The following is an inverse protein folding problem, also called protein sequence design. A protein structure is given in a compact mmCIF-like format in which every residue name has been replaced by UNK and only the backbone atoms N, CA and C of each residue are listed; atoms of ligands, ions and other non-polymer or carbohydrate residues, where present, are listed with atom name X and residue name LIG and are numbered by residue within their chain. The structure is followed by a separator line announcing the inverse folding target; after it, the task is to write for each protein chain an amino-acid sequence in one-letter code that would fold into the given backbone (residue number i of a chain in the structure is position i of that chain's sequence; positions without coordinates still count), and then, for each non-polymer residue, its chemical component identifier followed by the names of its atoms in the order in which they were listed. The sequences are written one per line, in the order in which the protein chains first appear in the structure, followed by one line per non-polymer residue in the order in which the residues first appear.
data_IF_981756209979
#
_entry.id   IF_981756209979
#
_cell.length_a   1.000
_cell.length_b   1.000
_cell.length_c   1.000
_cell.angle_alpha   90.00
_cell.angle_beta   90.00
_cell.angle_gamma   90.00
#
_symmetry.space_group_name_H-M   'P 1'
#
loop_
_entity.id
_entity.type
_entity.pdbx_description
1 polymer ?
#
# COMPACT_ATOMS: atom_id res chain seq x y z
N UNK A 1 -0.96 37.71 16.48
CA UNK A 1 -0.43 36.65 15.90
C UNK A 1 -1.78 36.54 14.96
N UNK A 2 -1.88 36.43 13.91
CA UNK A 2 -3.12 36.14 12.95
C UNK A 2 -3.35 34.33 12.58
N UNK A 3 -3.39 33.41 12.75
CA UNK A 3 -3.84 32.43 12.70
C UNK A 3 -4.17 32.48 11.05
N UNK A 4 -3.25 31.71 10.08
CA UNK A 4 -3.23 31.50 9.09
C UNK A 4 -4.87 30.55 8.58
N UNK A 5 -5.36 30.79 8.21
CA UNK A 5 -6.69 30.22 7.59
C UNK A 5 -6.33 29.04 7.36
N UNK A 6 -6.80 27.21 7.75
CA UNK A 6 -6.63 25.72 7.34
C UNK A 6 -7.08 26.16 6.33
N UNK A 7 -6.41 25.85 5.28
CA UNK A 7 -6.74 25.76 3.74
C UNK A 7 -7.37 24.37 3.49
N UNK A 8 -8.90 24.43 3.33
CA UNK A 8 -9.66 23.73 3.28
C UNK A 8 -9.21 22.67 2.10
N UNK A 9 -8.99 21.29 2.42
CA UNK A 9 -8.76 19.79 1.39
C UNK A 9 -10.14 20.24 0.47
N UNK A 10 -9.39 19.76 -1.00
CA UNK A 10 -10.54 19.18 -2.09
C UNK A 10 -11.42 18.24 -1.81
N UNK A 11 -12.83 18.58 -2.39
CA UNK A 11 -13.90 17.40 -2.03
C UNK A 11 -13.49 15.98 -2.91
N UNK A 12 -13.40 15.14 -2.85
CA UNK A 12 -13.43 13.96 -3.53
C UNK A 12 -14.37 13.06 -3.11
N UNK A 13 -15.52 12.58 -4.58
CA UNK A 13 -16.68 12.03 -4.56
C UNK A 13 -15.78 10.73 -5.02
N UNK A 14 -15.68 9.83 -3.88
CA UNK A 14 -15.15 8.56 -4.12
C UNK A 14 -15.78 7.41 -4.19
N UNK A 15 -15.99 5.96 -4.54
CA UNK A 15 -16.49 4.86 -4.12
C UNK A 15 -15.47 3.58 -4.61
N UNK A 16 -15.66 2.40 -3.76
CA UNK A 16 -15.02 1.16 -3.84
C UNK A 16 -15.82 -0.03 -4.65
N UNK A 17 -15.60 -0.49 -5.14
CA UNK A 17 -16.60 -1.82 -6.03
C UNK A 17 -15.19 -2.98 -5.70
N UNK A 18 -16.07 -4.23 -6.31
CA UNK A 18 -15.89 -5.06 -6.28
C UNK A 18 -14.80 -5.91 -5.00
N UNK A 19 -15.29 -5.77 -4.19
CA UNK A 19 -14.55 -5.93 -2.49
C UNK A 19 -12.94 -5.73 -2.46
N UNK A 20 -13.06 -5.10 -1.31
CA UNK A 20 -12.07 -4.80 -0.64
C UNK A 20 -11.34 -5.93 0.77
N UNK A 21 -12.22 -7.31 0.42
CA UNK A 21 -12.72 -8.02 1.52
C UNK A 21 -13.34 -7.79 2.41
N UNK A 22 -13.25 -7.80 4.08
CA UNK A 22 -14.04 -7.28 4.45
C UNK A 22 -13.65 -6.05 5.25
N UNK A 23 -12.51 -4.95 4.68
CA UNK A 23 -12.94 -3.65 4.96
C UNK A 23 -13.99 -2.65 4.84
N UNK A 24 -13.90 -1.55 5.60
CA UNK A 24 -15.14 -0.40 5.63
C UNK A 24 -14.36 0.15 4.16
N UNK A 25 -15.50 0.64 3.45
CA UNK A 25 -15.26 1.60 2.47
C UNK A 25 -14.44 3.30 3.37
N UNK A 26 -14.65 3.53 4.03
CA UNK A 26 -14.47 4.91 5.07
C UNK A 26 -13.48 4.43 6.13
N UNK A 27 -13.06 3.62 6.28
CA UNK A 27 -12.02 2.91 7.17
C UNK A 27 -11.37 1.80 6.63
N UNK A 28 -10.24 2.05 5.72
CA UNK A 28 -9.18 1.72 4.35
C UNK A 28 -7.84 2.48 4.37
N UNK A 29 -6.76 1.52 3.90
CA UNK A 29 -5.71 2.12 3.50
C UNK A 29 -5.78 2.86 2.44
N UNK A 30 -6.82 3.03 1.61
CA UNK A 30 -6.33 3.68 0.29
C UNK A 30 -7.67 5.23 0.76
N UNK A 31 -8.58 4.72 1.49
CA UNK A 31 -9.78 6.14 1.89
C UNK A 31 -8.70 6.73 3.46
N UNK A 32 -7.99 6.16 3.93
CA UNK A 32 -6.86 6.88 4.78
C UNK A 32 -6.04 7.89 3.92
N UNK A 33 -4.97 7.36 3.31
CA UNK A 33 -4.09 7.61 2.74
C UNK A 33 -4.68 8.76 1.63
N UNK A 34 -5.80 8.73 0.79
CA UNK A 34 -6.45 9.69 0.13
C UNK A 34 -6.99 10.81 1.62
N UNK A 35 -7.28 10.78 1.99
CA UNK A 35 -7.99 11.11 3.58
C UNK A 35 -6.93 12.43 4.13
N UNK A 36 -5.28 12.37 3.31
CA UNK A 36 -4.44 13.07 3.91
C UNK A 36 -4.27 14.33 3.22
N UNK A 37 -4.79 13.94 1.41
CA UNK A 37 -5.05 15.65 0.76
C UNK A 37 -6.20 15.63 0.83
N UNK A 38 -7.11 15.08 0.34
CA UNK A 38 -8.59 15.75 -0.11
C UNK A 38 -9.65 15.56 1.27
N UNK A 39 -10.98 16.15 1.15
CA UNK A 39 -12.80 15.60 1.47
C UNK A 39 -12.58 14.53 0.88
N UNK A 40 -12.54 13.19 1.55
CA UNK A 40 -13.05 12.07 1.35
C UNK A 40 -14.87 11.86 1.39
N UNK A 41 -15.36 11.67 0.20
CA UNK A 41 -17.12 11.26 0.47
C UNK A 41 -16.98 10.05 -0.18
N UNK A 42 -17.62 9.15 0.59
CA UNK A 42 -18.44 8.15 -0.25
C UNK A 42 -19.74 8.36 -1.06
N UNK A 43 -19.64 7.84 -2.03
CA UNK A 43 -21.34 7.86 -2.96
C UNK A 43 -21.13 7.50 -3.88
N UNK A 44 -22.70 7.25 -3.81
CA UNK A 44 -23.52 6.05 -5.26
C UNK A 44 -23.02 6.58 -6.61
N UNK A 45 -22.96 8.22 -7.14
CA UNK A 45 -22.33 8.24 -8.51
C UNK A 45 -21.18 9.55 -8.08
N UNK A 46 -19.90 8.40 -8.19
CA UNK A 46 -18.63 9.19 -7.62
C UNK A 46 -18.35 9.71 -8.82
N UNK A 47 -16.91 10.46 -8.78
CA UNK A 47 -15.99 11.02 -9.86
C UNK A 47 -14.78 10.06 -10.13
N UNK A 48 -14.33 9.32 -8.95
CA UNK A 48 -13.76 8.17 -9.18
C UNK A 48 -13.95 6.90 -8.09
N UNK A 49 -14.17 5.80 -8.93
CA UNK A 49 -14.24 4.41 -8.38
C UNK A 49 -12.77 3.39 -8.03
N UNK A 50 -12.72 3.15 -7.03
CA UNK A 50 -11.47 1.98 -6.96
C UNK A 50 -12.02 0.82 -7.03
N UNK A 51 -11.70 -0.30 -7.74
CA UNK A 51 -11.81 -1.57 -7.62
C UNK A 51 -11.13 -2.36 -7.64
N UNK A 52 -10.89 -3.84 -7.31
CA UNK A 52 -10.53 -4.83 -7.47
C UNK A 52 -10.75 -5.94 -8.69
N UNK A 53 -10.48 -7.22 -8.48
CA UNK A 53 -10.85 -8.15 -9.71
C UNK A 53 -11.64 -9.32 -9.17
N UNK A 54 -12.34 -9.07 -8.08
CA UNK A 54 -13.20 -10.09 -7.70
C UNK A 54 -14.15 -10.50 -8.01
N UNK A 55 -14.94 -9.19 -8.75
CA UNK A 55 -16.29 -8.46 -9.05
C UNK A 55 -16.17 -7.91 -10.52
N UNK A 56 -17.58 -7.61 -10.82
CA UNK A 56 -17.77 -6.81 -12.49
C UNK A 56 -18.32 -5.57 -11.91
N UNK A 57 -19.05 -4.98 -10.50
CA UNK A 57 -19.95 -3.89 -10.02
C UNK A 57 -18.90 -3.22 -10.59
N UNK A 58 -17.94 -2.72 -10.96
CA UNK A 58 -17.34 -1.61 -11.52
C UNK A 58 -17.45 -1.33 -12.95
N UNK A 59 -18.49 -2.34 -13.72
CA UNK A 59 -19.06 -2.09 -15.08
C UNK A 59 -20.63 -1.03 -15.12
N UNK A 60 -20.49 -0.92 -13.76
CA UNK A 60 -21.88 -0.03 -13.90
C UNK A 60 -21.64 1.36 -13.68
N UNK A 61 -20.31 1.96 -13.68
CA UNK A 61 -19.44 3.16 -13.40
C UNK A 61 -19.24 3.46 -14.54
N UNK A 62 -19.46 4.65 -15.03
CA UNK A 62 -18.43 5.35 -15.61
C UNK A 62 -17.76 6.60 -15.47
N UNK A 63 -17.29 6.51 -14.49
CA UNK A 63 -16.56 7.68 -14.26
C UNK A 63 -15.23 6.70 -14.43
N UNK A 64 -13.87 7.42 -13.88
CA UNK A 64 -12.84 7.36 -13.58
C UNK A 64 -12.34 6.50 -12.67
N UNK A 65 -11.74 5.18 -13.51
CA UNK A 65 -11.25 3.82 -12.67
C UNK A 65 -10.20 3.62 -12.22
N UNK A 66 -9.64 3.59 -11.32
CA UNK A 66 -8.56 2.62 -10.43
C UNK A 66 -8.35 1.53 -10.05
N UNK A 67 -7.87 0.37 -10.73
CA UNK A 67 -7.86 -1.07 -10.54
C UNK A 67 -6.62 -1.16 -9.60
N UNK A 68 -7.23 -1.59 -8.46
CA UNK A 68 -6.70 -1.96 -6.81
C UNK A 68 -6.19 -3.18 -6.58
N UNK A 69 -5.13 -4.03 -6.14
CA UNK A 69 -4.91 -5.27 -6.20
C UNK A 69 -3.89 -5.23 -5.18
N UNK A 70 -4.04 -6.50 -4.14
CA UNK A 70 -2.92 -6.99 -3.71
C UNK A 70 -2.93 -8.31 -3.89
N UNK A 71 -2.69 -8.80 -5.10
CA UNK A 71 -2.89 -9.85 -5.66
C UNK A 71 -2.09 -9.72 -6.70
N UNK A 72 -1.59 -11.16 -7.53
CA UNK A 72 -0.27 -11.04 -8.56
C UNK A 72 -1.51 -11.20 -10.20
N UNK A 73 -2.60 -9.90 -9.52
CA UNK A 73 -3.35 -9.77 -11.46
C UNK A 73 -2.27 -8.29 -11.92
N UNK A 74 -2.83 -8.88 -12.94
CA UNK A 74 -2.47 -7.73 -13.96
C UNK A 74 -3.81 -6.87 -14.20
N UNK A 75 -4.11 -5.50 -14.71
CA UNK A 75 -4.93 -4.77 -14.55
C UNK A 75 -5.61 -5.00 -16.38
N UNK A 76 -6.74 -4.86 -16.21
CA UNK A 76 -7.19 -5.04 -17.64
C UNK A 76 -7.35 -3.21 -18.36
N UNK A 77 -6.74 -2.83 -18.90
CA UNK A 77 -6.43 -0.99 -19.45
C UNK A 77 -7.71 -0.70 -19.84
N UNK A 78 -8.47 -2.08 -20.85
CA UNK A 78 -10.16 -1.69 -21.35
C UNK A 78 -10.76 -1.48 -19.95
N UNK A 79 -10.97 -1.46 -19.08
CA UNK A 79 -11.57 -1.52 -17.39
C UNK A 79 -11.00 0.06 -16.95
N UNK A 80 -9.73 -0.28 -16.92
CA UNK A 80 -9.33 0.98 -16.22
C UNK A 80 -8.19 2.10 -16.39
N UNK A 81 -8.55 3.37 -15.96
CA UNK A 81 -7.80 4.17 -16.32
C UNK A 81 -6.31 4.74 -15.26
N UNK A 82 -5.91 4.08 -14.61
CA UNK A 82 -4.57 3.18 -13.61
C UNK A 82 -4.83 2.45 -13.19
N UNK A 83 -3.90 1.86 -12.68
CA UNK A 83 -3.54 0.45 -11.82
C UNK A 83 -2.70 0.79 -10.66
N UNK A 84 -3.25 0.33 -9.52
CA UNK A 84 -1.89 0.09 -8.18
C UNK A 84 -1.77 -1.87 -8.26
N UNK A 85 -0.76 -2.11 -8.36
CA UNK A 85 -0.84 -3.78 -8.73
C UNK A 85 0.63 -4.00 -7.18
N UNK A 86 0.23 -5.51 -7.05
CA UNK A 86 1.20 -5.97 -6.32
C UNK A 86 2.10 -6.86 -7.10
N UNK A 87 1.94 -6.87 -8.92
CA UNK A 87 2.52 -7.36 -9.44
C UNK A 87 3.89 -6.40 -10.41
N UNK A 88 4.56 -6.39 -10.70
CA UNK A 88 5.60 -5.43 -11.39
C UNK A 88 4.81 -5.42 -12.96
N UNK A 89 4.60 -4.29 -13.21
CA UNK A 89 3.94 -3.55 -14.66
C UNK A 89 4.73 -2.90 -15.32
N UNK A 90 5.36 -2.97 -15.97
CA UNK A 90 5.94 -1.93 -17.00
C UNK A 90 5.24 -1.01 -17.97
N UNK A 91 4.22 -0.26 -16.99
CA UNK A 91 3.09 0.30 -17.40
C UNK A 91 2.99 2.06 -17.23
N UNK A 92 3.01 3.32 -17.91
CA UNK A 92 3.11 4.57 -17.03
C UNK A 92 1.93 4.94 -16.41
N UNK A 93 0.50 4.07 -16.67
CA UNK A 93 -0.22 4.44 -15.50
C UNK A 93 -1.01 3.03 -14.46
N UNK A 94 0.46 2.25 -14.37
CA UNK A 94 0.54 1.36 -13.19
C UNK A 94 1.79 1.78 -12.38
N UNK A 95 1.43 1.59 -10.97
CA UNK A 95 2.17 1.69 -9.76
C UNK A 95 2.41 0.24 -8.83
N UNK A 96 3.55 -0.09 -8.91
CA UNK A 96 3.51 -1.31 -8.45
C UNK A 96 3.91 -0.41 -6.76
N UNK A 97 2.76 -1.42 -6.05
CA UNK A 97 2.42 -1.33 -4.22
C UNK A 97 2.60 -2.90 -4.10
N UNK A 98 3.97 -3.26 -3.21
CA UNK A 98 4.21 -4.18 -2.65
C UNK A 98 3.27 -5.13 -1.64
N UNK A 99 3.19 -6.47 -2.66
CA UNK A 99 1.76 -7.52 -1.94
C UNK A 99 1.69 -7.42 -0.07
N UNK A 100 3.17 -7.32 0.37
CA UNK A 100 2.99 -7.61 1.87
C UNK A 100 3.25 -5.66 2.40
N UNK A 101 2.61 -5.19 1.72
CA UNK A 101 2.85 -3.88 2.11
C UNK A 101 1.50 -3.26 2.42
N UNK A 102 0.67 -4.10 1.56
CA UNK A 102 -1.20 -4.10 1.18
C UNK A 102 -1.70 -5.04 2.06
N UNK A 103 -1.23 -6.28 2.69
CA UNK A 103 -1.83 -7.14 3.39
C UNK A 103 -1.63 -6.81 4.53
N UNK A 104 -1.21 -5.95 5.59
CA UNK A 104 -1.09 -5.10 7.07
C UNK A 104 -1.76 -3.74 6.77
N UNK A 105 -2.80 -3.33 6.04
CA UNK A 105 -3.22 -1.81 5.10
C UNK A 105 -1.85 -0.70 5.28
N UNK A 106 -0.74 -1.12 5.03
CA UNK A 106 0.09 0.19 4.80
C UNK A 106 0.54 1.08 5.55
N UNK A 107 -0.26 1.48 6.85
CA UNK A 107 -0.23 2.83 7.22
C UNK A 107 1.07 3.09 8.10
N UNK A 108 1.59 1.91 8.32
CA UNK A 108 3.29 2.02 9.19
C UNK A 108 4.15 2.46 8.10
N UNK A 109 4.12 2.10 6.74
CA UNK A 109 4.83 2.22 5.65
C UNK A 109 4.92 3.70 5.05
N UNK A 110 4.56 4.64 5.57
CA UNK A 110 3.54 6.09 5.08
C UNK A 110 3.99 6.85 6.10
N UNK A 111 4.27 6.70 7.22
CA UNK A 111 4.51 7.43 8.74
C UNK A 111 3.12 8.09 9.35
N UNK A 112 2.23 7.60 10.02
CA UNK A 112 1.12 8.11 9.77
C UNK A 112 1.50 10.02 10.99
N UNK A 113 0.51 10.55 10.57
CA UNK A 113 0.29 12.25 11.31
C UNK A 113 0.41 11.97 12.47
N UNK A 114 1.90 12.69 13.29
CA UNK A 114 2.17 12.40 14.80
C UNK A 114 3.09 10.91 15.14
N UNK A 115 3.42 10.46 14.25
CA UNK A 115 4.77 9.55 14.31
C UNK A 115 5.85 10.28 15.10
N UNK A 116 6.31 10.21 16.30
CA UNK A 116 7.11 10.35 17.20
C UNK A 116 8.79 9.36 17.05
N UNK A 117 9.59 9.52 16.23
CA UNK A 117 10.69 8.73 16.02
C UNK A 117 11.34 8.84 17.63
N UNK A 118 11.26 9.60 18.36
CA UNK A 118 12.03 10.13 19.67
C UNK A 118 11.35 8.95 20.62
N UNK A 119 10.32 8.92 20.99
CA UNK A 119 9.30 8.24 21.43
C UNK A 119 9.77 6.58 21.24
N UNK A 120 9.91 5.96 19.91
CA UNK A 120 10.92 5.30 19.69
C UNK A 120 12.30 4.51 19.97
N UNK A 121 12.84 5.83 20.02
CA UNK A 121 13.91 5.76 20.27
C UNK A 121 14.95 5.64 22.32
N UNK A 122 13.90 6.23 22.57
CA UNK A 122 13.55 5.94 24.65
C UNK A 122 13.36 4.67 24.94
N UNK A 123 12.57 3.87 24.17
CA UNK A 123 12.12 2.84 24.32
C UNK A 123 13.52 1.75 25.06
N UNK A 124 14.84 2.03 24.77
CA UNK A 124 16.19 1.54 24.70
C UNK A 124 16.09 0.01 24.39
N UNK A 125 15.99 -0.37 23.16
CA UNK A 125 15.94 -1.49 22.33
C UNK A 125 17.58 -1.59 22.08
N UNK A 126 17.15 -3.31 21.56
CA UNK A 126 18.37 -4.08 21.42
C UNK A 126 19.00 -3.62 19.91
N UNK A 127 20.32 -4.20 19.59
CA UNK A 127 20.58 -4.01 18.70
C UNK A 127 20.38 -4.08 17.26
N UNK A 128 20.40 -5.59 16.50
CA UNK A 128 19.72 -6.03 15.35
C UNK A 128 18.95 -7.42 15.69
N UNK A 129 18.30 -7.51 15.00
CA UNK A 129 17.14 -8.47 14.64
C UNK A 129 17.51 -9.70 13.98
N UNK A 130 17.34 -10.89 13.46
CA UNK A 130 17.70 -11.90 12.43
C UNK A 130 16.59 -13.14 12.54
N UNK A 131 15.88 -13.21 11.98
CA UNK A 131 14.67 -14.07 11.77
C UNK A 131 14.42 -15.12 10.56
N UNK A 132 15.06 -16.15 10.35
CA UNK A 132 15.30 -17.07 9.37
C UNK A 132 14.59 -18.51 9.79
N UNK A 133 14.30 -19.23 8.82
CA UNK A 133 13.59 -20.68 9.11
C UNK A 133 15.07 -21.36 8.74
N UNK A 134 15.75 -21.49 7.82
CA UNK A 134 16.92 -22.82 7.84
C UNK A 134 18.26 -21.50 7.25
N UNK A 135 18.85 -22.54 6.88
CA UNK A 135 20.74 -22.32 6.63
C UNK A 135 20.84 -23.32 5.85
N UNK A 136 20.82 -22.78 4.09
CA UNK A 136 21.95 -23.90 3.15
C UNK A 136 22.32 -23.06 2.22
N UNK A 137 22.85 -23.83 1.59
CA UNK A 137 23.51 -22.78 0.41
C UNK A 137 23.19 -21.82 -0.81
N UNK A 138 21.45 -21.82 -0.66
CA UNK A 138 20.54 -21.21 -1.51
C UNK A 138 20.55 -19.77 -0.52
N UNK A 139 20.68 -19.75 0.52
CA UNK A 139 20.64 -18.18 1.13
C UNK A 139 22.08 -18.09 1.82
N UNK A 140 23.34 -18.09 1.21
CA UNK A 140 24.50 -18.20 2.03
C UNK A 140 25.49 -16.96 2.13
N UNK A 141 23.75 -15.73 1.47
CA UNK A 141 24.26 -14.45 1.06
C UNK A 141 24.08 -13.80 2.67
N UNK A 142 22.55 -14.09 2.69
CA UNK A 142 22.39 -13.71 4.62
C UNK A 142 22.74 -14.06 5.73
N UNK A 143 23.46 -15.11 5.11
CA UNK A 143 23.90 -16.10 6.60
C UNK A 143 25.68 -15.43 6.48
N UNK A 144 26.15 -14.98 5.82
CA UNK A 144 27.39 -14.25 5.88
C UNK A 144 27.60 -12.99 6.30
N UNK A 145 26.58 -12.41 5.85
CA UNK A 145 26.14 -10.97 6.33
C UNK A 145 25.73 -10.86 7.90
N UNK A 146 24.66 -11.86 8.32
CA UNK A 146 24.65 -12.10 9.48
C UNK A 146 26.00 -12.22 10.52
N UNK A 147 26.58 -13.14 9.61
CA UNK A 147 28.04 -13.57 10.69
C UNK A 147 29.24 -12.41 10.42
N UNK A 148 29.37 -11.55 9.44
CA UNK A 148 29.92 -10.29 9.32
C UNK A 148 29.84 -9.42 10.14
N UNK A 149 28.15 -9.14 10.41
CA UNK A 149 27.33 -8.27 11.74
C UNK A 149 27.86 -8.70 13.25
N UNK A 150 27.08 -9.95 13.32
CA UNK A 150 27.27 -9.88 14.28
C UNK A 150 29.19 -10.11 15.15
N UNK A 151 30.03 -10.55 14.67
CA UNK A 151 31.31 -10.44 14.91
C UNK A 151 31.73 -8.88 15.46
N UNK A 152 31.31 -8.18 15.02
CA UNK A 152 31.60 -6.64 15.42
C UNK A 152 30.35 -6.62 16.26
N UNK A 153 29.16 -6.73 16.54
CA UNK A 153 28.38 -6.52 17.31
C UNK A 153 27.02 -7.82 17.31
N UNK A 154 26.65 -8.21 19.13
CA UNK A 154 25.97 -9.03 18.71
C UNK A 154 24.30 -8.91 17.89
N UNK A 155 24.06 -9.62 16.75
CA UNK A 155 22.80 -9.63 16.25
C UNK A 155 21.78 -11.00 17.36
N UNK A 156 20.67 -10.10 17.98
CA UNK A 156 19.77 -11.15 18.31
C UNK A 156 18.62 -12.50 17.15
N UNK A 157 19.15 -13.51 16.93
CA UNK A 157 18.87 -14.25 16.25
C UNK A 157 17.72 -15.15 16.64
N UNK A 158 16.40 -14.89 15.93
CA UNK A 158 14.93 -15.49 16.69
C UNK A 158 14.24 -16.76 15.93
N UNK A 159 15.00 -16.80 14.86
CA UNK A 159 15.07 -17.72 14.12
C UNK A 159 15.32 -19.12 14.39
N UNK A 160 15.10 -20.43 13.83
CA UNK A 160 15.53 -21.33 13.93
C UNK A 160 16.52 -21.75 13.33
N UNK A 161 17.02 -20.82 12.53
CA UNK A 161 18.55 -21.04 11.84
C UNK A 161 19.14 -19.82 11.98
N UNK A 162 20.41 -20.52 12.68
CA UNK A 162 21.20 -19.12 13.51
C UNK A 162 20.83 -19.23 14.99
N UNK A 163 20.06 -19.66 15.88
CA UNK A 163 19.56 -18.69 17.02
C UNK A 163 20.55 -18.78 18.27
N UNK A 164 21.08 -17.45 18.62
CA UNK A 164 21.45 -17.48 19.23
C UNK A 164 20.79 -16.21 20.76
N UNK A 165 19.25 -16.64 20.89
CA UNK A 165 19.03 -16.25 22.04
C UNK A 165 18.03 -16.84 23.09
N UNK A 166 18.87 -18.17 22.39
CA UNK A 166 17.60 -19.43 23.48
C UNK A 166 16.28 -19.16 23.61
N UNK A 167 15.55 -18.56 22.44
CA UNK A 167 13.59 -18.33 22.39
C UNK A 167 13.74 -18.94 20.92
N UNK A 168 12.66 -19.30 20.66
CA UNK A 168 12.28 -19.41 18.92
C UNK A 168 10.90 -19.02 19.36
N UNK A 169 10.32 -17.99 18.13
CA UNK A 169 8.99 -17.58 18.13
C UNK A 169 8.30 -18.68 17.99
N UNK A 170 7.10 -19.25 18.67
CA UNK A 170 5.89 -19.83 18.43
C UNK A 170 5.12 -19.45 17.07
N UNK A 171 5.18 -19.97 15.81
CA UNK A 171 4.23 -19.17 14.60
C UNK A 171 5.19 -18.49 14.06
N UNK A 172 5.79 -18.33 13.17
CA UNK A 172 6.62 -17.49 12.56
C UNK A 172 6.60 -16.52 11.64
N UNK A 173 5.22 -16.08 12.22
CA UNK A 173 4.07 -15.00 11.20
C UNK A 173 3.44 -13.93 12.43
N UNK A 174 2.65 -12.87 11.61
CA UNK A 174 2.14 -12.07 12.13
C UNK A 174 2.59 -11.22 13.63
N UNK A 175 1.80 -10.76 14.39
CA UNK A 175 2.04 -9.96 15.44
C UNK A 175 3.25 -11.25 16.61
N UNK A 176 3.31 -11.86 16.71
CA UNK A 176 4.61 -12.67 17.15
C UNK A 176 5.76 -12.33 16.92
N UNK A 177 5.79 -12.41 15.66
CA UNK A 177 7.44 -12.03 14.85
C UNK A 177 7.65 -10.28 15.15
N UNK A 178 6.28 -9.65 15.07
CA UNK A 178 6.63 -8.19 15.30
C UNK A 178 6.89 -7.86 16.33
N UNK A 179 6.00 -8.20 17.61
CA UNK A 179 6.71 -8.49 18.65
C UNK A 179 8.27 -8.26 18.87
N UNK A 180 8.79 -9.32 18.73
CA UNK A 180 10.58 -9.47 18.68
C UNK A 180 10.88 -8.46 17.94
N UNK A 181 11.09 -8.03 16.46
CA UNK A 181 11.22 -7.06 15.55
C UNK A 181 11.40 -5.93 16.51
N UNK A 182 9.84 -5.75 17.12
CA UNK A 182 9.89 -4.19 17.65
C UNK A 182 11.02 -4.21 18.68
N UNK A 183 11.33 -4.92 19.31
CA UNK A 183 12.54 -4.74 20.53
C UNK A 183 14.18 -4.57 19.51
N UNK A 184 14.19 -4.33 18.83
CA UNK A 184 15.85 -3.70 18.04
C UNK A 184 15.63 -2.98 17.03
N UNK A 185 16.76 -2.05 17.23
CA UNK A 185 16.42 -0.44 16.50
C UNK A 185 17.03 -1.18 14.85
N UNK A 186 17.53 -2.43 14.67
CA UNK A 186 18.06 -2.99 13.69
C UNK A 186 17.28 -4.18 12.90
N UNK A 187 16.81 -4.66 11.50
CA UNK A 187 16.71 -6.05 11.33
C UNK A 187 17.09 -6.41 10.08
N UNK A 188 17.87 -7.28 9.75
CA UNK A 188 18.40 -7.70 8.76
C UNK A 188 17.01 -8.54 7.47
N UNK A 189 16.68 -7.95 6.15
CA UNK A 189 15.59 -7.94 5.61
C UNK A 189 16.10 -8.66 4.62
N UNK A 190 17.02 -9.65 5.16
CA UNK A 190 17.43 -10.40 3.15
C UNK A 190 16.64 -11.29 3.16
N UNK A 191 16.49 -11.38 1.22
CA UNK A 191 14.92 -11.75 0.57
C UNK A 191 16.57 -13.11 0.57
N UNK A 192 15.45 -14.50 -0.18
CA UNK A 192 16.04 -15.64 -0.05
C UNK A 192 16.93 -15.84 -1.19
N UNK A 193 16.66 -14.92 -2.69
CA UNK A 193 17.35 -14.77 -3.83
C UNK A 193 16.72 -13.68 -4.12
N UNK A 194 17.45 -13.24 -5.26
CA UNK A 194 17.40 -11.92 -6.05
C UNK A 194 16.63 -12.45 -6.87
N UNK A 195 15.57 -11.59 -6.81
CA UNK A 195 14.40 -11.83 -8.23
C UNK A 195 13.52 -10.49 -8.17
N UNK A 196 13.97 -10.16 -9.37
CA UNK A 196 13.38 -9.47 -10.05
C UNK A 196 11.70 -9.07 -9.93
N UNK A 197 11.05 -8.01 -9.59
CA UNK A 197 9.86 -7.74 -8.50
C UNK A 197 8.96 -8.73 -7.50
N UNK A 198 10.16 -8.95 -6.81
CA UNK A 198 9.56 -9.79 -5.38
C UNK A 198 10.67 -9.16 -4.13
N UNK A 199 9.56 -8.68 -3.80
CA UNK A 199 9.83 -8.38 -2.26
C UNK A 199 8.96 -8.92 -1.49
N UNK A 200 9.47 -9.54 -0.17
CA UNK A 200 8.17 -10.01 1.08
C UNK A 200 8.20 -9.27 2.16
N UNK A 201 7.49 -10.12 2.93
CA UNK A 201 7.10 -9.48 4.13
C UNK A 201 8.25 -9.48 5.19
N UNK A 202 9.52 -9.73 4.96
CA UNK A 202 11.32 -9.48 5.45
C UNK A 202 11.32 -8.07 5.14
N UNK A 203 10.83 -7.58 4.37
CA UNK A 203 11.46 -5.80 4.25
C UNK A 203 10.34 -4.85 4.76
N UNK A 204 8.80 -5.50 4.71
CA UNK A 204 7.71 -4.32 5.43
C UNK A 204 7.39 -4.76 6.50
N UNK A 205 8.10 -6.04 7.44
CA UNK A 205 7.67 -6.33 8.39
C UNK A 205 8.75 -5.45 9.56
N UNK A 206 10.10 -5.31 9.19
CA UNK A 206 10.92 -4.36 9.42
C UNK A 206 10.24 -3.02 9.96
N UNK A 207 10.18 -2.12 8.92
CA UNK A 207 9.18 -1.32 8.70
C UNK A 207 7.93 -0.75 9.83
N UNK A 208 7.74 -1.72 10.43
CA UNK A 208 6.02 -1.77 10.83
C UNK A 208 6.17 -1.94 12.18
N UNK A 209 7.27 -2.81 12.66
CA UNK A 209 7.67 -2.69 13.62
C UNK A 209 9.09 -1.54 14.11
N UNK A 210 8.76 -0.80 13.05
CA UNK A 210 10.06 0.35 13.37
C UNK A 210 11.31 0.18 13.92
N UNK A 211 11.92 -0.74 13.20
CA UNK A 211 13.14 -1.88 12.91
C UNK A 211 13.85 -1.04 11.28
N UNK A 212 14.78 -0.33 11.90
CA UNK A 212 15.55 0.13 10.13
C UNK A 212 15.73 -1.00 9.41
N UNK A 213 15.44 -1.48 8.15
CA UNK A 213 15.73 -2.80 7.72
C UNK A 213 17.17 -2.44 7.37
N UNK A 214 17.92 -3.79 7.12
CA UNK A 214 19.00 -3.55 6.42
C UNK A 214 18.74 -4.64 5.22
N UNK A 215 18.45 -4.35 3.89
CA UNK A 215 18.04 -4.93 2.88
C UNK A 215 18.74 -5.73 1.96
N UNK A 216 18.62 -6.92 1.69
CA UNK A 216 19.08 -7.06 0.17
C UNK A 216 18.15 -8.27 -0.13
N UNK A 217 17.78 -7.60 -1.72
CA UNK A 217 16.82 -8.48 -2.40
C UNK A 217 16.53 -7.42 -4.09
N UNK A 218 15.48 -7.65 -4.52
CA UNK A 218 15.12 -7.08 -5.14
C UNK A 218 15.50 -5.42 -5.67
N UNK A 219 16.09 -5.19 -6.83
CA UNK A 219 16.21 -3.60 -6.80
C UNK A 219 15.41 -3.18 -7.65
N UNK A 220 14.47 -3.44 -8.57
CA UNK A 220 13.33 -3.02 -8.82
C UNK A 220 12.26 -2.32 -8.03
N UNK A 221 12.27 -3.13 -7.10
CA UNK A 221 11.04 -2.83 -6.04
C UNK A 221 11.94 -1.19 -5.22
N UNK A 222 12.89 -1.42 -5.21
CA UNK A 222 13.68 -0.60 -4.17
C UNK A 222 13.21 0.82 -4.61
N UNK A 223 13.21 1.18 -6.17
CA UNK A 223 12.90 2.35 -6.68
C UNK A 223 11.51 2.74 -6.35
N UNK A 224 10.63 1.88 -5.73
CA UNK A 224 9.68 2.24 -5.08
C UNK A 224 9.75 3.09 -3.58
N UNK A 225 10.84 2.51 -2.81
CA UNK A 225 10.87 2.86 -1.46
C UNK A 225 11.39 4.11 -1.68
N UNK A 226 11.69 4.71 -0.11
CA UNK A 226 12.21 5.96 0.21
C UNK A 226 13.83 5.66 0.42
N UNK A 227 14.83 5.65 -0.43
CA UNK A 227 16.02 5.11 0.11
C UNK A 227 16.89 5.33 1.64
N UNK A 228 16.26 6.63 2.01
CA UNK A 228 16.22 7.33 3.20
C UNK A 228 15.95 6.68 4.43
N UNK A 229 15.57 5.56 4.53
CA UNK A 229 14.49 4.80 5.08
C UNK A 229 14.93 3.68 5.60
N UNK A 230 15.90 3.01 5.22
CA UNK A 230 16.64 1.45 5.00
C UNK A 230 18.01 1.16 4.85
N UNK A 231 18.31 0.51 4.94
CA UNK A 231 20.04 0.41 4.43
C UNK A 231 19.99 -0.65 3.30
N UNK A 232 20.50 0.16 1.92
CA UNK A 232 20.75 -1.12 0.64
C UNK A 232 21.97 -1.78 0.95
N UNK A 233 22.03 -2.91 1.53
CA UNK A 233 23.79 -3.17 1.26
C UNK A 233 24.15 -3.37 0.32
N UNK A 234 23.70 -3.71 -1.16
CA UNK A 234 24.33 -3.31 -2.74
C UNK A 234 25.04 -2.12 -2.65
N UNK A 235 24.73 -1.03 -2.08
CA UNK A 235 25.69 0.30 -2.35
C UNK A 235 26.67 0.35 -1.55
N UNK A 236 27.17 -0.83 -0.66
CA UNK A 236 28.53 -0.59 -0.23
C UNK A 236 29.24 -1.26 -0.72
N UNK A 237 30.75 -1.55 -0.78
CA UNK A 237 31.39 -2.24 -2.03
C UNK A 237 31.60 -3.75 -1.60
N UNK A 238 31.38 -4.02 -0.10
CA UNK A 238 31.36 -4.80 0.78
C UNK A 238 30.67 -5.37 1.60
N UNK A 239 30.20 -6.39 2.57
CA UNK A 239 29.69 -6.44 3.89
C UNK A 239 30.41 -6.22 4.87
N UNK A 240 32.16 -5.59 4.86
CA UNK A 240 32.12 -5.12 5.88
C UNK A 240 31.95 -3.68 6.12
N UNK A 241 32.54 -2.54 4.91
CA UNK A 241 31.80 -1.12 5.06
C UNK A 241 30.20 -0.84 5.07
N UNK A 242 29.39 -2.21 4.40
CA UNK A 242 28.26 -1.75 5.03
C UNK A 242 28.26 -1.71 7.13
N UNK A 243 28.68 -3.08 7.15
CA UNK A 243 28.27 -3.22 9.24
C UNK A 243 29.31 -1.83 9.43
N UNK A 244 29.82 -1.51 8.92
CA UNK A 244 30.75 -0.31 9.56
C UNK A 244 29.80 1.08 9.64
N UNK A 245 28.65 1.08 8.39
CA UNK A 245 28.04 1.70 8.44
C UNK A 245 26.85 2.02 9.24
N UNK A 246 26.81 0.70 9.86
CA UNK A 246 25.32 0.53 10.43
C UNK A 246 25.83 0.52 11.81
N UNK A 247 27.35 0.20 12.74
CA UNK A 247 27.68 0.79 13.64
C UNK A 247 27.89 2.60 13.77
N UNK A 248 28.31 2.83 12.67
CA UNK A 248 27.82 4.75 12.68
C UNK A 248 26.61 4.70 12.97
N UNK A 249 25.72 4.22 12.43
CA UNK A 249 24.30 5.05 12.73
C UNK A 249 24.05 4.38 13.79
N UNK A 250 24.33 3.33 14.65
CA UNK A 250 23.93 2.93 15.96
C UNK A 250 24.81 3.58 16.73
N UNK A 251 25.69 4.59 16.70
CA UNK A 251 26.46 5.15 17.79
C UNK A 251 25.95 6.62 17.61
N UNK A 252 25.24 6.87 16.36
CA UNK A 252 24.87 8.52 15.94
C UNK A 252 23.69 8.67 16.30
N UNK A 253 22.68 8.89 17.62
CA UNK A 253 21.59 9.20 17.16
C UNK A 253 20.69 9.69 16.64
N UNK A 254 21.25 11.17 16.16
CA UNK A 254 20.89 11.82 15.39
C UNK A 254 20.46 11.41 13.86
N UNK A 255 21.67 11.17 13.57
CA UNK A 255 21.46 10.37 11.95
C UNK A 255 20.70 8.82 12.04
N UNK A 256 20.49 8.25 12.73
CA UNK A 256 19.50 7.09 13.03
C UNK A 256 17.82 7.68 12.97
N UNK A 257 17.64 8.83 13.82
CA UNK A 257 16.37 9.69 14.25
C UNK A 257 15.90 10.13 13.30
N UNK A 258 16.92 10.53 12.00
CA UNK A 258 16.76 10.97 10.80
C UNK A 258 16.12 10.04 9.56
N UNK A 259 16.94 8.35 9.79
CA UNK A 259 16.39 7.32 8.71
C UNK A 259 15.22 6.98 9.19
N UNK A 260 14.99 6.81 10.77
CA UNK A 260 13.54 6.19 11.06
C UNK A 260 12.58 7.05 10.72
N UNK A 261 12.80 8.63 10.97
CA UNK A 261 11.39 9.49 11.09
C UNK A 261 11.35 9.35 9.17
N UNK A 262 12.06 8.90 8.51
CA UNK A 262 11.88 8.76 6.73
C UNK A 262 10.56 7.90 6.66
N UNK A 263 10.10 8.50 5.56
CA UNK A 263 8.40 7.47 5.54
C UNK A 263 9.07 6.25 4.42
N UNK A 264 9.11 5.07 5.33
CA UNK A 264 9.72 4.35 3.94
C UNK A 264 8.95 3.83 2.50
N UNK A 265 7.83 4.33 2.39
CA UNK A 265 7.51 4.40 1.23
C UNK A 265 6.39 5.34 0.73
N UNK A 266 6.86 6.47 -0.01
CA UNK A 266 6.64 7.59 -0.97
C UNK A 266 5.92 7.49 -1.77
N UNK A 267 5.15 8.36 -2.23
CA UNK A 267 4.65 8.27 -4.18
C UNK A 267 3.53 7.87 -4.16
N UNK A 268 2.86 7.13 -3.61
CA UNK A 268 1.39 6.54 -3.60
C UNK A 268 0.56 7.58 -3.86
N UNK A 269 0.28 8.29 -2.56
CA UNK A 269 -0.62 9.39 -2.75
C UNK A 269 -0.14 10.62 -4.10
N UNK A 270 1.12 10.66 -4.05
CA UNK A 270 1.28 11.52 -5.53
C UNK A 270 0.78 10.60 -6.37
N UNK A 271 0.79 9.70 -6.73
CA UNK A 271 0.60 9.20 -8.20
C UNK A 271 -0.71 8.91 -8.01
N UNK A 272 -2.01 8.37 -6.93
CA UNK A 272 -3.92 8.66 -6.81
C UNK A 272 -4.11 9.77 -7.21
N UNK A 273 -3.50 11.01 -6.94
CA UNK A 273 -3.73 12.49 -6.97
C UNK A 273 -3.61 12.91 -8.49
N UNK A 274 -2.24 12.34 -8.82
CA UNK A 274 -2.25 13.05 -10.88
C UNK A 274 -2.83 12.02 -11.51
N UNK A 275 -3.01 11.18 -11.08
CA UNK A 275 -4.19 10.08 -11.67
C UNK A 275 -5.96 10.39 -11.55
N UNK A 276 -6.22 10.38 -10.42
CA UNK A 276 -7.40 11.41 -10.33
C UNK A 276 -7.27 12.74 -11.22
N UNK A 277 -6.89 13.31 -10.89
CA UNK A 277 -6.67 15.02 -11.50
C UNK A 277 -6.90 15.21 -12.73
N UNK A 278 -5.60 14.01 -13.36
CA UNK A 278 -5.29 13.97 -14.65
C UNK A 278 -7.05 13.93 -15.99
N UNK A 279 -7.00 14.97 -16.40
CA UNK A 279 -8.34 15.74 -17.08
C UNK A 279 -7.97 14.61 -18.57
N UNK A 280 -8.70 13.59 -18.59
CA UNK A 280 -8.94 12.72 -19.61
C UNK A 280 -10.40 11.96 -20.03
N UNK A 281 -10.84 11.71 -20.79
CA UNK A 281 -12.14 10.91 -21.07
C UNK A 281 -11.85 9.13 -19.94
N UNK A 282 -12.62 9.25 -19.22
CA UNK A 282 -12.47 8.06 -18.59
C UNK A 282 -13.17 6.84 -19.50
N UNK A 283 -12.17 5.84 -19.76
CA UNK A 283 -11.79 4.74 -20.54
C UNK A 283 -13.90 3.90 -20.51
N UNK A 284 -14.60 4.22 -19.50
CA UNK A 284 -15.68 3.59 -19.68
C UNK A 284 -16.46 4.11 -20.45
N UNK A 285 -16.51 5.15 -20.72
CA UNK A 285 -16.56 6.38 -21.73
C UNK A 285 -16.15 6.44 -22.79
N UNK A 286 -15.37 5.84 -23.43
CA UNK A 286 -14.34 5.83 -24.19
C UNK A 286 -15.08 5.04 -25.44
N UNK A 287 -15.68 3.86 -24.82
CA UNK A 287 -16.26 2.83 -25.73
C UNK A 287 -17.44 3.14 -26.77
N UNK A 288 -17.17 3.60 -27.87
CA UNK A 288 -18.32 3.65 -29.73
C UNK A 288 -18.64 2.55 -29.62
N UNK A 289 -19.74 1.97 -29.52
CA UNK A 289 -20.04 0.38 -30.37
C UNK A 289 -19.78 -0.54 -29.21
N UNK A 290 -20.55 -1.17 -28.46
CA UNK A 290 -21.04 -2.47 -27.69
C UNK A 290 -22.58 -2.58 -28.05
N UNK A 291 -22.68 -4.02 -28.51
CA UNK A 291 -24.18 -4.63 -28.52
C UNK A 291 -24.54 -4.30 -26.98
N UNK A 292 -26.12 -4.01 -26.82
CA UNK A 292 -27.12 -3.99 -25.60
C UNK A 292 -26.73 -5.81 -24.84
N UNK A 293 -26.04 -5.42 -23.57
CA UNK A 293 -25.88 -6.52 -22.86
C UNK A 293 -26.59 -6.38 -22.06
N UNK A 294 -27.33 -7.23 -20.92
CA UNK A 294 -27.91 -7.19 -19.97
C UNK A 294 -27.51 -6.42 -18.98
N UNK A 295 -26.08 -6.15 -18.94
CA UNK A 295 -25.84 -4.86 -17.71
C UNK A 295 -26.06 -3.59 -18.06
N UNK A 296 -26.32 -3.34 -18.91
CA UNK A 296 -26.89 -1.67 -19.57
C UNK A 296 -28.18 -1.19 -19.41
N UNK A 297 -29.21 -2.03 -18.94
CA UNK A 297 -30.45 -2.17 -18.22
C UNK A 297 -30.47 -1.16 -17.13
N UNK A 298 -29.50 -1.96 -16.41
CA UNK A 298 -29.53 -0.76 -15.17
C UNK A 298 -29.34 0.51 -14.90
N UNK A 299 -28.59 1.27 -16.23
CA UNK A 299 -28.70 2.58 -16.42
C UNK A 299 -29.64 3.45 -17.18
N UNK A 300 -30.73 3.83 -16.83
CA UNK A 300 -31.78 4.81 -16.67
C UNK A 300 -32.65 4.98 -15.27
N UNK A 301 -31.52 6.07 -14.59
CA UNK A 301 -32.24 7.08 -14.30
C UNK A 301 -31.09 8.29 -13.72
N UNK A 302 -30.89 8.91 -14.25
CA UNK A 302 -30.31 10.64 -14.68
C UNK A 302 -31.58 11.24 -14.93
N UNK A 303 -32.58 11.49 -13.92
CA UNK A 303 -33.26 12.63 -13.77
C UNK A 303 -32.72 13.93 -12.69
N UNK A 304 -31.68 14.80 -13.36
CA UNK A 304 -31.84 15.95 -12.92
C UNK A 304 -33.10 16.73 -12.75
N UNK A 305 -33.94 16.82 -11.83
CA UNK A 305 -35.19 17.71 -11.34
C UNK A 305 -34.10 19.25 -10.63
N UNK A 306 -34.29 19.81 -12.25
CA UNK A 306 -34.09 21.50 -11.82
C UNK A 306 -35.97 21.71 -12.16
N UNK A 307 -36.78 22.33 -10.99
CA UNK A 307 -37.70 23.21 -11.85
C UNK A 307 -38.80 22.71 -12.00
N UNK A 308 -39.78 23.10 -10.92
CA UNK A 308 -41.29 23.59 -11.47
C UNK A 308 -42.10 23.05 -12.40
N UNK A 309 -43.09 22.01 -12.09
CA UNK A 309 -44.47 22.70 -12.59
C UNK A 309 -45.24 21.64 -12.05
N UNK A 310 -46.12 21.08 -10.77
CA UNK A 310 -47.21 20.60 -10.27
C UNK A 310 -48.55 21.16 -10.73
N UNK A 311 -48.98 20.31 -11.88
CA UNK A 311 -49.83 19.76 -11.96
C UNK A 311 -50.84 18.25 -12.00
N UNK A 312 -51.76 18.33 -11.63
CA UNK A 312 -52.27 16.88 -11.56
C UNK A 312 -52.84 16.56 -12.64
N UNK A 313 -52.64 15.23 -12.51
CA UNK A 313 -52.67 13.96 -14.60
C UNK A 313 -53.64 13.96 -14.50
N UNK A 314 -53.98 13.75 -15.73
CA UNK A 314 -55.85 13.82 -16.31
C UNK A 314 -56.23 12.19 -16.47
N UNK A 315 -57.88 12.37 -15.89
CA UNK A 315 -58.52 10.78 -15.94
C UNK A 315 -58.50 10.20 -16.97
N UNK A 316 -57.95 8.64 -16.44
CA UNK A 316 -57.74 7.20 -17.67
C UNK A 316 -59.30 7.22 -18.14
N UNK A 317 -59.56 7.37 -19.64
CA UNK A 317 -60.19 6.86 -20.41
C UNK A 317 -60.54 5.52 -20.47
N UNK A 318 -61.57 4.90 -19.78
CA UNK A 318 -61.76 3.26 -19.65
C UNK A 318 -62.44 2.92 -21.05
N UNK A 319 -62.16 1.75 -21.70
CA UNK A 319 -62.90 1.15 -22.69
C UNK A 319 -64.28 0.65 -22.05
N UNK A 320 -65.00 0.32 -22.81
CA UNK A 320 -66.46 0.19 -22.85
C UNK A 320 -66.59 -1.57 -22.87
N UNK A 321 -66.70 -1.97 -21.91
CA UNK A 321 -67.11 -4.10 -21.69
C UNK A 321 -68.82 -3.66 -22.34
N UNK A 322 -68.68 -4.40 -23.35
CA UNK A 322 -70.24 -5.09 -23.95
C UNK A 322 -71.07 -5.59 -23.04
N UNK A 323 -72.00 -5.28 -22.90
CA UNK A 323 -73.31 -6.19 -22.61
C UNK A 323 -73.60 -7.60 -22.82
N UNK A 324 -74.10 -8.15 -21.94
CA UNK A 324 -74.98 -9.40 -21.73
C UNK A 324 -75.51 -9.56 -20.04
#
# INVERSE_FOLDING_TARGET
MKVAPATSKPTLLLDFADALGRQSKTDNFLYNLLARHYDVQIVDDPEVLIFTHYGQRNRLYSCKKIFYTQERYFPDWKNCDAAVTSAFCDHPRAYYFPFFAAHRQGEDLVRPPGFDPEKIFRENRGFCSYLHKYEDRTVAVRTRFFHALNRRKKVDAFGPAQNNTGFTIPGVAGEAKLRVLRRCRFHIAFENRLTPGWTTEKFTDAFEAHAVPIYWGDEHALQWFNPKAFIDVRKFRNFDECCDYILHLENSPAEYLQMLAEPPYDRLLEFLVREIERVEMPVARRCWFYPLTKWRLVRRDRTHEDGSRNGPPPPRRGFPVSSS
#
